data_IF_751802361209
#
_entry.id   IF_751802361209
#
_cell.length_a   1.000
_cell.length_b   1.000
_cell.length_c   1.000
_cell.angle_alpha   90.00
_cell.angle_beta   90.00
_cell.angle_gamma   90.00
#
_symmetry.space_group_name_H-M   'P 1'
#
loop_
_entity.id
_entity.type
_entity.pdbx_description
1 polymer ?
#
# COMPACT_ATOMS: atom_id res chain seq x y z
N UNK A 1 13.99 -16.62 5.75
CA UNK A 1 13.14 -15.58 5.74
C UNK A 1 13.20 -14.91 4.19
N UNK A 2 12.30 -14.78 3.63
CA UNK A 2 12.26 -13.77 2.15
C UNK A 2 12.14 -12.65 2.17
N UNK A 3 13.06 -11.68 2.53
CA UNK A 3 12.71 -9.93 2.58
C UNK A 3 12.90 -9.17 1.31
N UNK A 4 12.35 -7.97 0.91
CA UNK A 4 12.82 -7.76 -0.24
C UNK A 4 14.20 -7.41 -0.67
N UNK A 5 15.26 -7.41 0.40
CA UNK A 5 16.26 -7.21 -0.36
C UNK A 5 17.24 -8.34 -0.31
N UNK A 6 16.67 -9.33 -0.04
CA UNK A 6 17.34 -10.99 -0.04
C UNK A 6 16.38 -11.34 -1.58
N UNK A 7 15.14 -10.90 -1.83
CA UNK A 7 14.80 -10.95 -3.25
C UNK A 7 15.45 -9.93 -4.56
N UNK A 8 15.77 -9.08 -4.12
CA UNK A 8 16.58 -8.02 -5.28
C UNK A 8 18.13 -8.31 -5.26
N UNK A 9 18.39 -9.01 -4.21
CA UNK A 9 20.00 -9.91 -4.23
C UNK A 9 19.95 -11.01 -4.53
N UNK A 10 18.90 -12.08 -4.81
CA UNK A 10 18.97 -12.87 -5.49
C UNK A 10 19.54 -13.57 -6.90
N UNK A 11 19.90 -14.31 -7.12
CA UNK A 11 20.55 -14.50 -8.35
C UNK A 11 19.38 -15.44 -9.83
N UNK A 12 18.49 -15.67 -8.46
CA UNK A 12 17.06 -16.70 -9.33
C UNK A 12 16.23 -15.44 -9.50
N UNK A 13 16.28 -13.83 -9.56
CA UNK A 13 15.03 -13.07 -10.17
C UNK A 13 15.09 -13.01 -11.15
N UNK A 14 13.81 -13.35 -11.88
CA UNK A 14 13.12 -13.72 -13.23
C UNK A 14 11.75 -12.75 -13.63
N UNK A 15 11.84 -12.31 -14.67
CA UNK A 15 10.87 -11.38 -14.99
C UNK A 15 9.16 -12.36 -14.61
N UNK A 16 8.99 -13.90 -14.42
CA UNK A 16 7.80 -14.44 -13.73
C UNK A 16 8.18 -14.34 -12.40
N UNK A 17 9.20 -13.50 -11.65
CA UNK A 17 9.06 -13.50 -10.17
C UNK A 17 8.24 -12.59 -10.06
N UNK A 18 9.10 -11.18 -10.73
CA UNK A 18 8.57 -10.05 -10.71
C UNK A 18 7.04 -9.85 -11.16
N UNK A 19 6.92 -10.43 -11.81
CA UNK A 19 4.89 -10.21 -12.54
C UNK A 19 4.22 -11.04 -11.11
N UNK A 20 4.51 -11.92 -10.65
CA UNK A 20 4.12 -12.73 -9.56
C UNK A 20 4.11 -11.41 -8.11
N UNK A 21 5.17 -10.88 -8.10
CA UNK A 21 5.15 -9.73 -7.41
C UNK A 21 4.47 -8.55 -7.35
N UNK A 22 4.25 -8.45 -8.37
CA UNK A 22 2.87 -7.54 -9.17
C UNK A 22 1.80 -7.72 -8.64
N UNK A 23 1.64 -8.86 -9.02
CA UNK A 23 0.13 -9.48 -9.10
C UNK A 23 -0.42 -9.43 -7.50
N UNK A 24 0.89 -10.23 -6.68
CA UNK A 24 0.60 -10.21 -5.25
C UNK A 24 0.08 -8.68 -4.69
N UNK A 25 1.30 -7.83 -4.95
CA UNK A 25 0.76 -6.53 -4.56
C UNK A 25 -0.21 -6.15 -5.11
N UNK A 26 -0.86 -6.00 -6.14
CA UNK A 26 -2.71 -5.69 -6.12
C UNK A 26 -3.36 -6.31 -5.34
N UNK A 27 -2.97 -7.53 -5.36
CA UNK A 27 -4.01 -8.63 -4.62
C UNK A 27 -3.83 -7.71 -2.68
N UNK A 28 -3.03 -7.63 -2.17
CA UNK A 28 -2.60 -7.36 -0.89
C UNK A 28 -3.52 -5.68 -1.11
N UNK A 29 -3.17 -4.72 -2.12
CA UNK A 29 -3.86 -3.63 -2.04
C UNK A 29 -5.36 -3.84 -2.16
N UNK A 30 -5.58 -3.89 -2.91
CA UNK A 30 -7.68 -5.09 -2.45
C UNK A 30 -7.89 -5.01 -1.52
N UNK A 31 -7.37 -6.11 -0.99
CA UNK A 31 -7.35 -6.64 0.31
C UNK A 31 -7.84 -5.96 1.35
N UNK A 32 -6.73 -4.68 1.36
CA UNK A 32 -6.50 -3.52 3.01
C UNK A 32 -7.00 -2.57 2.14
N UNK A 33 -7.82 -2.59 0.80
CA UNK A 33 -8.93 -1.54 0.35
C UNK A 33 -10.39 -1.76 0.57
N UNK A 34 -10.13 -3.14 0.74
CA UNK A 34 -11.75 -3.75 0.84
C UNK A 34 -11.85 -3.68 2.55
N UNK A 35 -11.04 -4.22 3.49
CA UNK A 35 -10.73 -3.92 4.86
C UNK A 35 -11.25 -2.50 5.43
N UNK A 36 -10.67 -1.68 4.59
CA UNK A 36 -11.40 -0.05 5.12
C UNK A 36 -12.45 0.38 4.44
N UNK A 37 -12.54 -0.30 3.48
CA UNK A 37 -14.49 0.01 3.10
C UNK A 37 -15.48 -0.47 4.27
N UNK A 38 -14.56 -1.83 4.64
CA UNK A 38 -15.83 -2.77 5.98
C UNK A 38 -15.61 -1.48 7.45
N UNK A 39 -14.40 -0.86 7.33
CA UNK A 39 -14.37 -0.13 8.74
C UNK A 39 -15.02 1.64 8.47
N UNK A 40 -15.68 1.63 7.60
CA UNK A 40 -16.36 3.16 7.25
C UNK A 40 -16.99 3.64 8.32
N UNK A 41 -17.27 5.04 8.73
CA UNK A 41 -18.07 5.36 9.95
C UNK A 41 -19.53 5.85 9.14
N UNK A 42 -20.31 5.92 9.64
CA UNK A 42 -21.39 6.78 8.59
C UNK A 42 -20.94 7.90 8.06
N UNK A 43 -21.26 8.38 7.66
CA UNK A 43 -21.11 9.70 6.89
C UNK A 43 -19.96 9.80 5.50
N UNK A 44 -19.03 8.40 5.24
CA UNK A 44 -17.81 8.25 4.91
C UNK A 44 -18.64 7.79 3.87
N UNK A 45 -17.61 7.40 2.54
CA UNK A 45 -17.91 6.52 1.39
C UNK A 45 -16.93 5.91 0.91
N UNK A 46 -16.29 4.85 0.25
CA UNK A 46 -15.05 4.51 -0.29
C UNK A 46 -15.38 4.57 -1.66
N UNK A 47 -14.16 5.67 -2.11
CA UNK A 47 -14.53 5.44 -3.92
C UNK A 47 -12.90 5.07 -4.56
N UNK A 48 -12.91 4.01 -5.49
CA UNK A 48 -11.33 4.19 -6.24
C UNK A 48 -11.28 5.51 -7.02
N UNK A 49 -9.98 5.59 -6.93
CA UNK A 49 -9.03 6.49 -6.90
C UNK A 49 -8.96 6.10 -8.60
N UNK A 50 -8.18 8.26 -8.92
CA UNK A 50 -7.30 7.15 -10.39
C UNK A 50 -6.26 6.66 -10.08
N UNK A 51 -6.25 5.28 -10.81
CA UNK A 51 -4.78 4.49 -10.80
C UNK A 51 -3.49 4.68 -10.77
N UNK A 52 -2.67 4.80 -10.21
CA UNK A 52 -1.46 4.85 -10.40
C UNK A 52 -0.46 4.28 -11.64
N UNK A 53 0.34 4.60 -12.62
CA UNK A 53 0.99 3.36 -13.29
C UNK A 53 2.68 3.14 -12.69
N UNK A 54 2.37 2.15 -12.21
CA UNK A 54 3.54 1.37 -11.66
C UNK A 54 4.58 1.00 -12.69
N UNK A 55 5.76 1.57 -12.98
CA UNK A 55 6.42 0.77 -13.97
C UNK A 55 7.75 1.22 -12.94
N UNK A 56 8.21 0.24 -12.41
CA UNK A 56 9.18 -0.16 -11.63
C UNK A 56 10.58 -0.11 -11.93
N UNK A 57 11.94 -0.24 -11.50
CA UNK A 57 13.46 -0.68 -12.59
C UNK A 57 13.35 -2.06 -12.25
N UNK A 58 12.90 -2.58 -11.39
CA UNK A 58 12.81 -4.46 -11.63
C UNK A 58 12.02 -4.82 -12.68
N UNK A 59 10.40 -4.13 -13.01
CA UNK A 59 10.08 -4.10 -14.31
C UNK A 59 10.60 -3.66 -15.25
N UNK A 60 11.27 -2.69 -15.64
CA UNK A 60 11.85 -2.32 -16.93
C UNK A 60 13.30 -3.34 -16.53
N UNK A 61 13.95 -4.07 -15.83
CA UNK A 61 15.39 -4.68 -16.08
C UNK A 61 14.56 -5.78 -16.43
N UNK A 62 13.12 -6.74 -16.41
CA UNK A 62 13.16 -7.98 -16.61
C UNK A 62 11.96 -8.38 -17.89
N UNK A 63 11.53 -6.75 -18.15
CA UNK A 63 10.65 -6.83 -19.48
C UNK A 63 9.46 -7.05 -19.02
N UNK A 64 8.87 -6.42 -17.25
CA UNK A 64 7.20 -6.59 -17.52
C UNK A 64 6.99 -5.69 -17.71
N UNK A 65 5.46 -5.14 -18.25
CA UNK A 65 5.41 -4.15 -18.93
C UNK A 65 5.00 -3.33 -17.41
N UNK A 66 4.53 -2.19 -17.29
CA UNK A 66 3.45 -0.62 -17.04
C UNK A 66 2.17 -1.18 -16.63
N UNK A 67 1.89 -1.31 -15.29
CA UNK A 67 0.64 -1.76 -14.64
C UNK A 67 -0.10 -0.67 -14.28
N UNK A 68 -1.48 -0.01 -14.47
CA UNK A 68 -2.20 0.42 -13.55
C UNK A 68 -2.40 -0.53 -12.34
N UNK A 69 -2.23 0.63 -10.93
CA UNK A 69 -2.36 0.33 -9.42
C UNK A 69 -3.00 1.25 -9.01
N UNK A 70 -4.39 0.14 -8.47
CA UNK A 70 -5.71 0.77 -7.70
C UNK A 70 -4.78 2.00 -6.88
N UNK A 71 -5.75 2.94 -6.95
CA UNK A 71 -5.40 3.85 -5.52
C UNK A 71 -7.33 3.61 -4.84
N UNK A 72 -7.04 4.28 -3.53
CA UNK A 72 -8.52 4.51 -2.26
C UNK A 72 -8.82 5.92 -1.91
N UNK A 73 -10.21 6.59 -2.22
CA UNK A 73 -10.04 7.88 -1.80
C UNK A 73 -11.55 7.76 -0.89
N UNK A 74 -11.25 8.29 0.47
CA UNK A 74 -12.55 8.31 1.37
C UNK A 74 -13.19 9.93 0.87
N UNK A 75 -14.18 9.98 1.05
CA UNK A 75 -14.82 11.28 1.23
C UNK A 75 -15.89 11.17 2.09
N UNK A 76 -15.78 12.30 3.14
CA UNK A 76 -16.64 12.63 4.10
C UNK A 76 -17.80 13.40 3.28
N UNK A 77 -19.27 13.65 3.81
CA UNK A 77 -20.16 14.58 4.19
C UNK A 77 -19.50 16.34 3.94
N UNK A 78 -18.88 16.44 4.34
CA UNK A 78 -18.46 17.56 4.71
C UNK A 78 -17.54 18.19 3.78
N UNK A 79 -17.21 17.29 2.88
CA UNK A 79 -16.01 17.51 1.53
C UNK A 79 -14.61 17.25 1.97
N UNK A 80 -14.24 16.48 3.35
CA UNK A 80 -13.14 15.76 3.31
C UNK A 80 -12.62 15.01 2.82
N UNK A 81 -11.56 15.01 1.97
CA UNK A 81 -11.14 13.70 1.36
C UNK A 81 -9.71 13.36 1.43
N UNK A 82 -9.71 12.12 2.02
CA UNK A 82 -8.59 11.26 2.13
C UNK A 82 -8.11 10.25 1.08
N UNK A 83 -6.69 9.99 0.96
CA UNK A 83 -6.50 9.36 -0.28
C UNK A 83 -5.49 8.89 0.19
N UNK A 84 -5.29 7.60 -0.14
CA UNK A 84 -4.40 6.22 -0.33
C UNK A 84 -4.01 6.05 -1.80
N UNK A 85 -2.47 6.37 -1.90
CA UNK A 85 -2.06 5.97 -3.03
C UNK A 85 -1.13 5.03 -3.08
N UNK A 86 -0.50 4.28 -3.45
CA UNK A 86 0.62 3.10 -3.63
C UNK A 86 1.86 4.12 -4.34
N UNK A 87 2.89 3.85 -3.64
CA UNK A 87 4.05 4.56 -4.16
C UNK A 87 5.33 3.67 -4.23
N UNK A 88 5.02 3.03 -4.12
CA UNK A 88 6.21 1.49 -4.16
C UNK A 88 6.41 0.52 -3.60
N UNK A 89 6.49 -0.51 -4.37
CA UNK A 89 6.19 -1.96 -4.51
C UNK A 89 7.63 -2.95 -3.47
N UNK A 90 8.83 -2.38 -4.38
CA UNK A 90 9.92 -3.12 -3.68
C UNK A 90 10.70 -2.32 -3.00
N UNK A 91 10.60 -1.70 -1.51
CA UNK A 91 11.39 -0.72 -0.73
C UNK A 91 12.05 -1.74 0.79
N UNK A 92 13.69 -1.43 0.71
CA UNK A 92 14.18 -2.24 1.64
C UNK A 92 13.50 -2.16 3.47
N UNK A 93 12.96 -3.79 3.46
CA UNK A 93 12.68 -3.87 4.69
C UNK A 93 11.55 -4.28 4.69
N UNK A 94 10.41 -3.84 3.44
CA UNK A 94 9.16 -3.73 3.84
C UNK A 94 8.05 -4.42 2.48
N UNK A 95 7.50 -4.95 2.22
CA UNK A 95 6.80 -5.71 1.12
C UNK A 95 5.35 -4.74 0.78
N UNK A 96 6.15 -3.35 0.31
CA UNK A 96 5.41 -2.02 -0.43
C UNK A 96 4.90 -1.01 0.84
N UNK A 97 4.45 0.52 -0.07
CA UNK A 97 4.26 1.20 0.73
C UNK A 97 3.15 1.82 0.12
N UNK A 98 2.18 2.41 0.91
CA UNK A 98 0.71 3.04 0.22
C UNK A 98 1.00 4.92 1.52
N UNK A 99 0.75 5.94 0.68
CA UNK A 99 0.69 6.84 0.81
C UNK A 99 -0.32 7.62 1.51
N UNK A 100 -0.94 7.75 2.32
CA UNK A 100 -2.02 8.45 2.84
C UNK A 100 -1.82 9.80 3.45
N UNK A 101 -3.00 10.48 2.81
CA UNK A 101 -2.98 11.86 2.80
C UNK A 101 -4.61 11.98 3.52
N UNK A 102 -4.35 12.82 4.64
CA UNK A 102 -5.85 12.88 5.35
C UNK A 102 -5.25 14.64 6.26
N UNK A 103 -6.63 15.41 5.85
CA UNK A 103 -6.20 16.66 6.02
C UNK A 103 -5.37 17.50 6.55
N UNK A 104 -4.41 17.84 5.36
CA UNK A 104 -3.15 18.15 5.24
C UNK A 104 -1.90 16.97 5.99
N UNK A 105 -2.31 16.72 6.78
CA UNK A 105 -1.64 15.46 7.34
C UNK A 105 -0.80 14.09 6.50
N UNK A 106 0.30 13.79 6.36
CA UNK A 106 0.65 12.74 5.81
C UNK A 106 1.07 11.55 6.42
N UNK A 107 0.82 10.21 6.46
CA UNK A 107 0.47 9.05 6.97
C UNK A 107 1.50 8.32 5.76
N UNK A 108 2.00 6.88 6.41
CA UNK A 108 2.65 5.87 5.33
C UNK A 108 2.07 4.22 5.96
N UNK A 109 1.78 3.67 5.12
CA UNK A 109 1.37 2.42 5.50
C UNK A 109 2.36 1.72 4.77
N UNK A 110 3.22 0.83 5.59
CA UNK A 110 4.15 0.13 4.97
C UNK A 110 3.29 -1.60 5.19
N UNK A 111 3.41 -2.73 4.58
CA UNK A 111 2.89 -4.28 4.60
C UNK A 111 4.77 -4.36 5.25
N UNK A 112 4.94 -4.70 6.34
CA UNK A 112 5.88 -6.02 6.93
C UNK A 112 6.01 -7.35 6.82
N UNK A 113 4.78 -7.74 6.26
CA UNK A 113 5.49 -9.21 6.21
C UNK A 113 6.20 -9.81 5.13
N UNK A 114 6.65 -11.02 5.04
CA UNK A 114 7.58 -11.54 4.07
C UNK A 114 6.61 -11.50 2.37
N UNK A 115 7.30 -11.78 1.58
CA UNK A 115 6.77 -11.80 0.16
C UNK A 115 5.75 -13.12 0.45
N UNK A 116 4.47 -13.02 -0.11
CA UNK A 116 3.73 -14.22 -0.37
C UNK A 116 3.11 -14.29 0.95
N UNK A 117 3.24 -13.66 1.74
CA UNK A 117 2.97 -14.19 3.09
C UNK A 117 1.40 -13.51 3.60
N UNK A 118 0.93 -13.34 4.22
CA UNK A 118 -0.17 -12.67 4.93
C UNK A 118 0.41 -11.75 5.40
N UNK A 119 -0.45 -10.57 4.77
CA UNK A 119 -0.19 -9.05 5.06
C UNK A 119 -0.13 -8.41 6.41
N UNK A 120 0.93 -8.17 6.75
CA UNK A 120 1.36 -7.39 8.30
C UNK A 120 1.20 -5.43 8.15
N UNK A 121 -0.34 -5.01 7.75
CA UNK A 121 -0.26 -3.44 7.43
C UNK A 121 -0.11 -2.83 8.81
N UNK A 122 1.24 -2.11 8.77
CA UNK A 122 1.39 -0.93 10.17
C UNK A 122 1.39 0.08 9.26
N UNK A 123 1.38 1.68 9.73
CA UNK A 123 1.24 2.77 9.86
C UNK A 123 2.09 3.26 10.61
N UNK A 124 3.08 4.43 9.95
CA UNK A 124 3.71 5.36 10.71
C UNK A 124 3.31 7.06 10.08
N UNK A 125 2.93 7.77 11.01
CA UNK A 125 3.43 9.43 10.75
C UNK A 125 4.85 9.99 10.35
N UNK A 126 4.12 10.92 9.58
CA UNK A 126 5.58 11.30 8.94
C UNK A 126 6.73 11.55 9.91
N UNK A 127 6.10 12.29 10.92
CA UNK A 127 6.86 12.64 12.57
C UNK A 127 7.57 12.12 12.81
N UNK A 128 6.89 10.75 13.06
CA UNK A 128 7.41 9.41 13.79
C UNK A 128 7.60 8.15 13.50
N UNK A 129 8.54 8.15 12.34
CA UNK A 129 8.93 6.87 11.26
C UNK A 129 9.05 5.76 12.07
N UNK A 130 9.48 5.93 12.95
CA UNK A 130 10.01 4.28 14.12
C UNK A 130 8.71 3.97 15.06
N UNK A 131 7.89 4.86 15.28
CA UNK A 131 6.86 4.22 15.78
C UNK A 131 5.38 3.92 14.71
N UNK A 132 5.78 2.41 14.87
CA UNK A 132 4.58 2.35 14.20
C UNK A 132 3.35 1.12 15.16
N UNK A 133 1.85 1.13 14.54
CA UNK A 133 1.41 0.38 14.77
C UNK A 133 0.31 -0.27 13.52
N UNK A 134 -0.66 -1.29 14.00
CA UNK A 134 -1.44 -1.59 12.88
C UNK A 134 -2.44 -1.03 12.53
N UNK A 135 -2.81 -1.25 11.08
CA UNK A 135 -3.61 -0.59 10.63
C UNK A 135 -4.93 -1.36 10.82
N UNK A 136 -5.76 -0.38 11.46
CA UNK A 136 -7.28 -0.58 11.98
C UNK A 136 -8.13 -0.41 11.72
N UNK A 137 -9.41 -0.63 11.79
CA UNK A 137 -10.87 0.44 11.86
C UNK A 137 -10.58 1.52 13.08
N UNK A 138 -10.26 1.13 14.11
CA UNK A 138 -9.81 2.35 15.05
C UNK A 138 -8.88 3.73 14.67
N UNK A 139 -7.77 3.06 14.21
CA UNK A 139 -6.67 4.30 13.48
C UNK A 139 -7.13 4.37 12.46
N UNK A 140 -7.87 4.01 11.93
CA UNK A 140 -9.59 4.61 10.53
C UNK A 140 -10.00 5.94 11.04
N UNK A 141 -10.50 5.44 12.16
CA UNK A 141 -11.62 6.31 12.61
C UNK A 141 -11.14 7.17 13.34
N UNK A 142 -9.36 7.26 13.80
CA UNK A 142 -9.05 8.46 14.44
C UNK A 142 -8.19 8.97 13.25
N UNK A 143 -7.84 8.86 12.20
CA UNK A 143 -7.21 9.59 10.86
C UNK A 143 -8.52 10.02 10.02
N UNK A 144 -9.95 9.70 10.35
CA UNK A 144 -10.75 10.48 9.55
C UNK A 144 -11.67 11.28 10.91
N UNK A 145 -11.01 11.91 11.60
CA UNK A 145 -11.42 12.89 12.78
C UNK A 145 -10.83 13.98 12.42
#
# INVERSE_FOLDING_TARGET
>A
MNTVLDEVTSENMDAQHVRRRVEDWEERLNGLFGAIDEWLPDGWEARRGAPVVMHEKLMRKFGVDAKPIPTLELLGHAGEIVRFRPHALWIVGNNGRVDVSANGHRHVIVDMAENFAEPDWQVASADRRCDRESVTGDWLRRLLR
#
